data_IF_989199289510
#
_entry.id   IF_989199289510
#
_cell.length_a   1.000
_cell.length_b   1.000
_cell.length_c   1.000
_cell.angle_alpha   90.00
_cell.angle_beta   90.00
_cell.angle_gamma   90.00
#
_symmetry.space_group_name_H-M   'P 1'
#
loop_
_entity.id
_entity.type
_entity.pdbx_description
1 polymer ?
#
# COMPACT_ATOMS: atom_id res chain seq x y z
N UNK A 1 -14.50 8.51 -24.01
CA UNK A 1 -13.98 8.11 -22.59
C UNK A 1 -15.08 8.86 -21.81
N UNK A 2 -15.37 7.68 -20.98
CA UNK A 2 -16.73 7.28 -19.46
C UNK A 2 -15.79 8.74 -18.53
N UNK A 3 -16.27 9.78 -18.18
CA UNK A 3 -15.31 10.05 -17.09
C UNK A 3 -16.47 9.23 -15.88
N UNK A 4 -14.93 8.93 -14.77
CA UNK A 4 -15.43 8.64 -13.66
C UNK A 4 -16.15 9.38 -13.14
N UNK A 5 -17.22 9.46 -12.38
CA UNK A 5 -17.85 10.35 -11.49
C UNK A 5 -18.11 9.41 -9.83
N UNK A 6 -17.13 9.71 -9.52
CA UNK A 6 -16.63 9.58 -8.47
C UNK A 6 -15.43 10.19 -7.21
N UNK A 7 -15.18 10.01 -6.28
CA UNK A 7 -14.01 11.05 -5.72
C UNK A 7 -12.56 10.05 -5.69
N UNK A 8 -11.53 10.58 -5.30
CA UNK A 8 -10.40 10.21 -5.98
C UNK A 8 -10.16 10.23 -4.21
N UNK A 9 -9.29 9.48 -3.87
CA UNK A 9 -8.47 9.29 -2.22
C UNK A 9 -7.34 8.39 -2.57
N UNK A 10 -6.47 9.17 -1.89
CA UNK A 10 -5.27 8.80 -1.62
C UNK A 10 -4.76 9.54 -0.27
N UNK A 11 -3.33 8.92 0.06
CA UNK A 11 -2.64 9.23 1.64
C UNK A 11 -1.81 10.75 0.86
N UNK A 12 -2.03 11.89 1.49
CA UNK A 12 -1.87 13.28 1.04
C UNK A 12 -0.27 13.25 0.83
N UNK A 13 0.41 12.39 1.50
CA UNK A 13 1.93 11.81 1.48
C UNK A 13 2.73 11.07 0.23
N UNK A 14 1.68 10.96 0.05
CA UNK A 14 2.33 10.29 -2.25
C UNK A 14 1.49 11.46 -2.99
N UNK A 15 0.77 12.76 -2.60
CA UNK A 15 0.42 13.26 -3.73
C UNK A 15 1.13 13.97 -4.64
N UNK A 16 2.38 13.94 -4.50
CA UNK A 16 2.98 14.38 -5.91
C UNK A 16 3.88 13.39 -6.58
N UNK A 17 3.51 11.72 -5.96
CA UNK A 17 3.64 10.54 -6.65
C UNK A 17 2.20 10.59 -7.79
N UNK A 18 1.56 10.70 -7.12
CA UNK A 18 0.13 10.43 -7.37
C UNK A 18 -0.06 11.70 -8.78
N UNK A 19 0.38 12.99 -8.67
CA UNK A 19 0.58 14.01 -9.75
C UNK A 19 1.70 13.60 -10.81
N UNK A 20 2.79 13.53 -10.25
CA UNK A 20 3.48 13.26 -11.19
C UNK A 20 4.47 11.76 -11.38
N UNK A 21 3.58 11.07 -11.68
CA UNK A 21 4.13 9.19 -11.84
C UNK A 21 4.94 9.00 -12.64
N UNK A 22 5.61 10.07 -13.46
CA UNK A 22 6.63 10.14 -14.25
C UNK A 22 8.31 9.97 -13.55
N UNK A 23 8.27 11.19 -12.89
CA UNK A 23 9.37 10.89 -11.28
C UNK A 23 9.93 9.75 -10.96
N UNK A 24 8.62 9.39 -10.47
CA UNK A 24 8.96 7.67 -10.06
C UNK A 24 9.32 7.25 -11.20
N UNK A 25 9.17 6.59 -12.34
CA UNK A 25 9.29 6.48 -13.64
C UNK A 25 10.65 6.22 -14.13
N UNK A 26 10.87 7.87 -14.39
CA UNK A 26 12.54 8.07 -14.40
C UNK A 26 13.54 7.27 -13.56
N UNK A 27 12.93 7.64 -12.14
CA UNK A 27 14.49 7.49 -11.22
C UNK A 27 14.40 6.19 -11.17
N UNK A 28 13.57 4.99 -11.80
CA UNK A 28 13.36 3.65 -11.46
C UNK A 28 13.90 3.07 -13.07
N UNK A 29 13.07 3.62 -14.22
CA UNK A 29 13.89 3.32 -15.35
C UNK A 29 14.90 3.98 -15.92
N UNK A 30 15.49 4.80 -15.89
CA UNK A 30 16.13 5.69 -16.53
C UNK A 30 14.83 6.26 -17.95
N UNK A 31 13.45 6.37 -18.09
CA UNK A 31 13.10 6.89 -18.76
C UNK A 31 12.65 8.03 -18.96
N UNK A 32 13.16 9.13 -20.31
CA UNK A 32 12.56 10.02 -20.01
C UNK A 32 11.22 10.00 -20.85
N UNK A 33 9.91 9.80 -19.95
CA UNK A 33 8.70 9.83 -20.68
C UNK A 33 7.85 11.02 -20.27
N UNK A 34 7.17 11.43 -21.45
CA UNK A 34 6.37 13.08 -21.56
C UNK A 34 5.81 12.92 -20.04
N UNK A 35 5.40 13.97 -19.46
CA UNK A 35 5.18 14.35 -18.59
C UNK A 35 3.62 13.83 -18.35
N UNK A 36 3.23 13.19 -17.54
CA UNK A 36 1.70 12.84 -17.32
C UNK A 36 1.73 13.59 -15.93
N UNK A 37 0.88 14.53 -15.93
CA UNK A 37 0.69 15.10 -14.79
C UNK A 37 -1.23 14.99 -14.42
N UNK A 38 -1.46 14.68 -13.42
CA UNK A 38 -2.97 14.49 -12.69
C UNK A 38 -3.06 16.08 -12.16
N UNK A 39 -4.09 16.59 -12.61
CA UNK A 39 -4.77 17.54 -12.54
C UNK A 39 -6.04 17.55 -11.62
N UNK A 40 -6.57 16.68 -11.44
CA UNK A 40 -7.84 16.29 -10.59
C UNK A 40 -7.28 16.79 -9.18
N UNK A 41 -9.06 16.56 -8.49
CA UNK A 41 -9.67 16.23 -7.06
C UNK A 41 -8.58 15.44 -6.01
N UNK A 42 -7.65 15.36 -5.48
CA UNK A 42 -7.12 14.55 -4.79
C UNK A 42 -7.84 14.12 -3.29
N UNK A 43 -8.75 13.76 -2.40
CA UNK A 43 -8.72 13.85 -1.30
C UNK A 43 -7.80 12.66 -0.61
N UNK A 44 -7.90 12.96 1.30
CA UNK A 44 -7.48 12.43 1.69
C UNK A 44 -8.05 11.19 2.30
N UNK A 45 -7.07 9.60 2.27
CA UNK A 45 -7.89 8.74 2.71
C UNK A 45 -8.06 8.87 4.16
N UNK A 46 -7.36 9.36 4.79
CA UNK A 46 -8.11 9.75 6.55
C UNK A 46 -9.59 10.59 6.33
N UNK A 47 -9.58 11.10 5.56
CA UNK A 47 -11.25 11.64 5.69
C UNK A 47 -12.36 10.71 5.31
N UNK A 48 -12.26 9.58 4.52
CA UNK A 48 -12.83 8.44 4.17
C UNK A 48 -13.95 7.87 5.98
N UNK A 49 -14.95 8.73 5.48
CA UNK A 49 -15.71 7.72 6.85
C UNK A 49 -16.92 6.78 6.55
N UNK A 50 -16.35 5.90 6.52
CA UNK A 50 -17.49 4.34 6.26
C UNK A 50 -17.23 3.77 7.47
N UNK A 51 -18.42 2.85 7.95
CA UNK A 51 -18.42 1.74 8.85
C UNK A 51 -18.10 0.29 8.48
N UNK A 52 -17.92 0.36 7.03
CA UNK A 52 -17.81 -1.04 6.55
C UNK A 52 -15.70 -0.52 5.69
N UNK A 53 -14.83 0.09 6.54
CA UNK A 53 -13.69 -0.16 5.84
C UNK A 53 -12.96 0.86 6.85
N UNK A 54 -11.94 0.10 7.33
CA UNK A 54 -10.95 0.74 7.67
C UNK A 54 -9.69 0.95 6.69
N UNK A 55 -9.18 2.18 7.00
CA UNK A 55 -8.02 2.34 6.59
C UNK A 55 -6.94 2.49 7.74
N UNK A 56 -5.33 1.59 7.28
CA UNK A 56 -4.29 1.53 7.82
C UNK A 56 -3.17 2.56 7.16
N UNK A 57 -2.75 3.02 7.64
CA UNK A 57 -1.13 4.03 7.41
C UNK A 57 -0.30 2.66 7.54
N UNK A 58 0.25 2.24 6.46
CA UNK A 58 1.83 1.60 6.71
C UNK A 58 2.95 1.85 5.65
N UNK A 59 3.50 3.15 6.09
CA UNK A 59 4.28 3.45 5.41
C UNK A 59 5.17 2.88 5.27
N UNK A 60 6.60 2.62 3.89
CA UNK A 60 7.50 1.94 3.50
C UNK A 60 7.90 1.67 2.31
N UNK A 61 6.77 1.04 1.46
CA UNK A 61 6.86 0.79 0.48
C UNK A 61 6.63 2.57 -0.58
N UNK A 62 5.70 3.22 -0.06
CA UNK A 62 5.56 4.88 -0.45
C UNK A 62 5.48 5.42 0.53
N UNK A 63 5.93 6.56 1.34
CA UNK A 63 5.52 7.73 2.43
C UNK A 63 4.11 7.55 3.12
N UNK A 64 2.77 7.26 2.19
CA UNK A 64 1.62 7.30 1.68
C UNK A 64 1.02 5.76 1.43
N UNK A 65 1.67 4.98 1.68
CA UNK A 65 1.51 3.33 1.50
C UNK A 65 0.09 3.25 2.67
N UNK A 66 -0.59 2.86 1.82
CA UNK A 66 -2.30 2.21 2.94
C UNK A 66 -2.75 0.91 2.47
N UNK A 67 -3.19 0.35 3.61
CA UNK A 67 -4.08 -0.74 3.48
C UNK A 67 -5.84 -0.59 3.46
N UNK A 68 -6.44 -1.01 3.14
CA UNK A 68 -8.01 -0.95 3.16
C UNK A 68 -8.65 -2.34 3.53
N UNK A 69 -9.31 -2.42 4.78
CA UNK A 69 -9.55 -3.59 5.56
C UNK A 69 -11.28 -3.37 5.40
N UNK A 70 -11.79 -4.65 5.25
CA UNK A 70 -13.38 -4.49 5.10
C UNK A 70 -13.60 -5.79 6.60
N UNK A 71 -13.91 -5.55 7.56
CA UNK A 71 -13.79 -6.44 8.35
C UNK A 71 -14.95 -7.47 7.99
N UNK A 72 -15.97 -6.79 7.60
CA UNK A 72 -17.49 -7.33 7.55
C UNK A 72 -17.02 -8.59 6.34
N UNK A 73 -16.31 -8.44 5.29
CA UNK A 73 -15.66 -9.53 4.80
C UNK A 73 -14.64 -10.10 4.86
N UNK A 74 -13.90 -10.33 5.70
CA UNK A 74 -12.37 -10.67 6.44
C UNK A 74 -11.49 -10.14 5.17
N UNK A 75 -11.40 -9.33 4.80
CA UNK A 75 -10.23 -9.10 3.16
C UNK A 75 -9.72 -7.86 3.67
N UNK A 76 -8.75 -7.39 3.04
CA UNK A 76 -7.36 -6.52 3.34
C UNK A 76 -6.53 -6.25 1.85
N UNK A 77 -7.47 -4.71 1.57
CA UNK A 77 -5.81 -4.91 -0.17
C UNK A 77 -5.01 -3.91 0.69
N UNK A 78 -3.52 -4.43 0.48
CA UNK A 78 -2.57 -4.11 0.72
C UNK A 78 -1.36 -3.11 -0.26
N UNK A 79 -2.02 -3.15 -1.23
CA UNK A 79 -1.32 -2.23 -2.58
C UNK A 79 -0.26 -3.32 -2.72
N UNK A 80 1.61 -2.61 -2.08
CA UNK A 80 2.45 -2.97 -2.63
C UNK A 80 3.43 -2.64 -1.40
N UNK A 81 2.81 -3.20 0.12
CA UNK A 81 3.13 -3.58 1.02
C UNK A 81 3.14 -4.41 1.83
N UNK A 82 2.77 -5.81 1.48
CA UNK A 82 2.61 -7.28 1.76
C UNK A 82 2.27 -8.01 0.55
N UNK A 83 3.00 -9.10 0.21
CA UNK A 83 2.84 -10.14 -0.53
C UNK A 83 2.93 -11.76 -0.23
N UNK A 84 1.98 -12.13 -0.89
CA UNK A 84 2.12 -13.85 -0.71
C UNK A 84 3.78 -14.12 -0.69
N UNK A 85 4.54 -13.62 -0.87
CA UNK A 85 6.03 -14.45 -0.86
C UNK A 85 7.19 -13.65 -0.52
N UNK A 86 6.76 -12.44 -0.46
CA UNK A 86 7.62 -10.97 -0.08
C UNK A 86 6.97 -9.64 0.60
N UNK A 87 7.65 -8.43 0.46
CA UNK A 87 7.42 -6.84 0.73
C UNK A 87 7.44 -6.56 -0.60
N UNK A 88 6.92 -5.07 -0.41
CA UNK A 88 7.20 -4.03 -1.53
C UNK A 88 8.60 -3.70 -1.41
N UNK A 89 8.86 -3.13 -2.35
CA UNK A 89 10.45 -2.47 -1.88
C UNK A 89 10.43 -1.42 -1.37
N UNK A 90 11.94 -1.05 -0.75
CA UNK A 90 11.91 0.30 0.15
C UNK A 90 12.74 1.35 -0.51
N UNK A 91 13.31 1.18 -1.72
CA UNK A 91 14.46 1.90 -2.10
C UNK A 91 13.48 2.77 -3.68
N UNK A 92 12.55 2.89 -3.13
CA UNK A 92 11.67 4.09 -3.97
C UNK A 92 11.98 5.12 -3.54
N UNK A 93 11.62 5.96 -4.63
CA UNK A 93 11.57 7.55 -3.97
C UNK A 93 10.89 8.15 -2.70
N UNK A 94 10.32 7.87 -2.46
CA UNK A 94 9.68 8.01 -0.55
C UNK A 94 9.49 6.57 0.17
N UNK A 95 10.33 5.58 -0.80
CA UNK A 95 10.09 4.56 0.66
C UNK A 95 11.38 4.49 1.23
N UNK A 96 11.31 3.61 3.07
CA UNK A 96 11.94 3.27 3.84
C UNK A 96 11.71 2.22 4.34
N UNK A 97 12.96 1.68 4.66
CA UNK A 97 12.71 -0.03 5.14
C UNK A 97 12.55 0.02 6.84
N UNK A 98 13.06 1.09 7.31
CA UNK A 98 12.67 1.21 8.86
C UNK A 98 11.19 1.45 8.60
N UNK A 99 10.47 2.41 8.25
CA UNK A 99 8.86 2.50 8.06
C UNK A 99 8.39 1.28 7.78
N UNK A 100 8.79 0.37 6.61
CA UNK A 100 8.40 -0.71 6.59
C UNK A 100 8.48 -1.89 8.01
N UNK A 101 9.56 -2.36 8.35
CA UNK A 101 9.78 -2.63 9.31
C UNK A 101 8.31 -2.39 10.13
N UNK A 102 8.69 -0.91 10.96
CA UNK A 102 7.66 -0.95 11.82
C UNK A 102 6.57 -0.64 11.40
N UNK A 103 5.41 -0.51 9.80
CA UNK A 103 4.33 -1.34 9.58
C UNK A 103 4.03 -2.63 9.50
N UNK A 104 5.08 -3.66 9.66
CA UNK A 104 5.01 -4.88 9.82
C UNK A 104 4.33 -5.39 11.24
N UNK A 105 5.10 -4.98 11.89
CA UNK A 105 4.76 -5.00 13.28
C UNK A 105 3.86 -4.41 13.70
N UNK A 106 3.20 -3.22 13.28
CA UNK A 106 2.43 -2.22 14.19
C UNK A 106 1.01 -2.25 13.04
N UNK A 107 1.08 -2.79 11.75
CA UNK A 107 -0.46 -2.27 11.16
C UNK A 107 -0.89 -4.22 10.43
N UNK A 108 0.58 -4.72 10.37
CA UNK A 108 0.37 -6.00 9.81
C UNK A 108 -0.36 -7.01 10.55
N UNK A 109 1.00 -6.82 11.92
CA UNK A 109 0.29 -7.74 13.23
C UNK A 109 -1.03 -8.01 13.57
N UNK A 110 -1.21 -6.43 13.49
CA UNK A 110 -3.30 -7.03 13.78
C UNK A 110 -4.34 -6.69 13.33
N UNK A 111 -4.02 -7.51 11.87
CA UNK A 111 -4.74 -8.09 10.91
C UNK A 111 -5.60 -9.54 11.47
N UNK A 112 -6.84 -9.88 11.45
CA UNK A 112 -7.10 -10.81 11.67
C UNK A 112 -6.40 -12.17 10.73
N UNK A 113 -5.60 -13.52 11.54
CA UNK A 113 -4.87 -14.53 10.88
C UNK A 113 -6.45 -14.63 9.78
N UNK A 114 -7.37 -15.10 10.10
CA UNK A 114 -8.59 -15.89 8.99
C UNK A 114 -8.58 -15.17 7.63
N UNK A 115 -8.10 -13.49 7.80
CA UNK A 115 -8.45 -12.50 6.36
C UNK A 115 -7.38 -13.02 5.35
N UNK A 116 -8.25 -12.96 4.40
CA UNK A 116 -7.39 -13.09 2.87
C UNK A 116 -6.73 -11.22 2.31
N UNK A 117 -5.57 -11.55 2.80
CA UNK A 117 -5.31 -10.13 1.63
C UNK A 117 -5.29 -10.61 0.47
N UNK A 118 -5.07 -8.95 -0.18
CA UNK A 118 -4.85 -8.72 -1.71
C UNK A 118 -4.33 -7.95 -1.80
N UNK A 119 -2.95 -8.37 -2.44
CA UNK A 119 -1.73 -7.60 -2.54
C UNK A 119 -1.57 -6.73 -4.32
N UNK A 120 -0.85 -5.94 -4.59
CA UNK A 120 -1.05 -5.04 -5.53
C UNK A 120 -0.70 -5.87 -7.17
N UNK A 121 0.18 -7.03 -6.36
CA UNK A 121 0.71 -7.58 -7.16
C UNK A 121 0.61 -9.34 -6.65
N UNK A 122 0.62 -10.44 -7.59
CA UNK A 122 0.79 -11.75 -7.27
C UNK A 122 -0.98 -12.20 -6.90
N UNK A 123 -0.35 -13.68 -5.84
CA UNK A 123 -0.94 -14.02 -5.40
C UNK A 123 -1.89 -13.76 -4.21
N UNK A 124 -3.41 -13.77 -3.97
CA UNK A 124 -3.84 -13.63 -2.71
C UNK A 124 -3.39 -14.92 -1.52
N UNK A 125 -3.30 -14.59 -0.26
CA UNK A 125 -3.00 -15.51 0.79
C UNK A 125 -3.85 -15.18 2.20
N UNK A 126 -4.02 -16.22 2.83
CA UNK A 126 -4.63 -15.81 4.22
C UNK A 126 -3.47 -14.68 5.01
N UNK A 127 -3.62 -13.98 6.22
CA UNK A 127 -2.53 -13.39 6.72
C UNK A 127 -2.28 -14.16 7.47
N UNK A 128 -2.27 -15.52 7.91
CA UNK A 128 -1.88 -16.03 9.02
C UNK A 128 -0.91 -17.31 7.95
N UNK A 129 -1.52 -17.59 6.85
CA UNK A 129 -0.38 -18.62 5.65
C UNK A 129 0.76 -17.26 5.80
N UNK A 130 0.43 -15.88 5.32
CA UNK A 130 2.03 -15.17 5.45
C UNK A 130 2.58 -14.92 6.60
N UNK A 131 2.29 -14.58 7.45
CA UNK A 131 3.03 -14.63 8.67
C UNK A 131 3.95 -16.14 9.15
N UNK A 132 2.90 -17.33 8.79
CA UNK A 132 4.28 -18.35 8.65
C UNK A 132 5.28 -18.68 7.83
N UNK A 133 4.82 -18.59 6.16
CA UNK A 133 5.39 -18.91 5.22
C UNK A 133 6.37 -17.96 4.86
N UNK A 134 5.99 -16.34 4.58
CA UNK A 134 6.95 -15.51 4.13
C UNK A 134 8.03 -14.99 4.70
N UNK A 135 9.46 -15.17 4.54
CA UNK A 135 10.63 -15.61 4.66
C UNK A 135 10.85 -13.96 5.23
N UNK A 136 10.82 -12.93 4.89
CA UNK A 136 10.76 -11.09 5.05
C UNK A 136 9.94 -10.95 5.72
N UNK A 137 8.16 -11.08 6.53
CA UNK A 137 7.72 -10.91 7.45
C UNK A 137 8.49 -11.62 8.70
N UNK A 138 8.66 -12.69 8.54
CA UNK A 138 9.33 -13.38 9.88
C UNK A 138 10.40 -12.90 10.27
N UNK A 139 11.24 -12.56 9.09
CA UNK A 139 12.43 -11.81 9.38
C UNK A 139 12.33 -10.38 10.14
N UNK A 140 11.29 -9.85 9.61
CA UNK A 140 11.29 -8.34 10.41
C UNK A 140 10.19 -8.62 11.62
N UNK A 141 9.36 -10.04 12.12
CA UNK A 141 8.64 -9.86 13.19
C UNK A 141 9.65 -10.13 14.21
N UNK A 142 11.19 -10.49 14.04
CA UNK A 142 11.86 -10.74 14.85
C UNK A 142 12.71 -9.97 15.52
N UNK A 143 12.89 -8.77 14.60
CA UNK A 143 13.72 -7.66 15.10
C UNK A 143 13.24 -6.64 16.04
#
# INVERSE_FOLDING_TARGET
MSSFDGSIYIDLNDEQLARNPEEQLKSFMGLNLDSITYQGELNDVKDINSDELVVHSNPGHTKGSSSFEFPSLGIVFTGDFIFKDGIGRTDLLTGDTNEMIHSINNVFTEFHDDYILYPGHGDKDTVKSIKNNNILVKEYLND
#
